data_IF_145138461215
#
_entry.id   IF_145138461215
#
_cell.length_a   1.000
_cell.length_b   1.000
_cell.length_c   1.000
_cell.angle_alpha   90.00
_cell.angle_beta   90.00
_cell.angle_gamma   90.00
#
_symmetry.space_group_name_H-M   'P 1'
#
loop_
_entity.id
_entity.type
_entity.pdbx_description
1 polymer ?
#
# COMPACT_ATOMS: atom_id res chain seq x y z
N UNK A 1 15.50 32.38 8.54
CA UNK A 1 14.60 31.75 9.29
C UNK A 1 13.67 30.82 8.32
N UNK A 2 13.87 29.71 8.07
CA UNK A 2 13.67 28.74 7.48
C UNK A 2 12.46 27.34 8.79
N UNK A 3 12.13 27.39 8.01
CA UNK A 3 10.73 26.76 8.67
C UNK A 3 11.08 25.25 8.50
N UNK A 4 11.37 24.51 9.60
CA UNK A 4 11.14 22.81 9.24
C UNK A 4 9.88 22.34 9.71
N UNK A 5 9.29 21.81 8.85
CA UNK A 5 8.27 21.32 8.61
C UNK A 5 8.01 20.37 9.97
N UNK A 6 8.17 19.91 10.79
CA UNK A 6 7.94 18.44 11.88
C UNK A 6 6.73 17.69 11.05
N UNK A 7 7.79 16.43 10.80
CA UNK A 7 6.81 15.04 10.44
C UNK A 7 5.93 15.02 11.67
N UNK A 8 4.56 14.91 12.08
CA UNK A 8 3.91 14.49 12.83
C UNK A 8 3.69 12.45 12.54
N UNK A 9 4.42 11.93 14.21
CA UNK A 9 4.62 10.83 13.90
C UNK A 9 5.45 9.73 13.27
N UNK A 10 6.77 10.49 12.88
CA UNK A 10 7.96 10.18 12.89
C UNK A 10 8.80 9.86 13.80
N UNK A 11 8.78 8.77 14.47
CA UNK A 11 9.85 7.75 15.28
C UNK A 11 11.28 8.05 14.64
N UNK A 12 12.40 8.52 14.87
CA UNK A 12 13.70 8.51 14.23
C UNK A 12 13.99 7.27 13.71
N UNK A 13 14.42 6.87 13.01
CA UNK A 13 14.74 5.22 12.37
C UNK A 13 15.46 4.72 13.28
N UNK A 14 16.65 5.09 14.26
CA UNK A 14 17.66 4.88 15.17
C UNK A 14 17.04 4.42 16.17
N UNK A 15 15.49 4.89 17.03
CA UNK A 15 15.13 4.62 18.13
C UNK A 15 14.07 3.35 18.30
N UNK A 16 13.67 2.36 16.84
CA UNK A 16 12.91 1.27 16.70
C UNK A 16 13.42 0.05 17.79
N UNK A 17 12.78 -0.54 17.82
CA UNK A 17 13.51 -1.78 18.95
C UNK A 17 13.69 -2.97 17.74
N UNK A 18 15.10 -3.08 18.78
CA UNK A 18 15.85 -4.23 17.71
C UNK A 18 15.82 -5.61 18.66
N UNK A 19 15.41 -6.42 17.60
CA UNK A 19 14.79 -8.06 17.88
C UNK A 19 15.96 -9.22 17.44
N UNK A 20 16.66 -10.02 17.95
CA UNK A 20 17.47 -10.93 17.47
C UNK A 20 16.89 -12.89 17.89
N UNK A 21 18.13 -13.32 16.47
CA UNK A 21 17.31 -14.72 16.76
C UNK A 21 18.59 -15.42 15.83
N UNK A 22 18.93 -16.83 16.35
CA UNK A 22 19.70 -17.36 15.28
C UNK A 22 19.34 -17.38 13.85
N UNK A 23 18.53 -17.05 13.83
CA UNK A 23 18.38 -16.63 11.93
C UNK A 23 16.92 -15.86 11.82
N UNK A 24 16.30 -15.76 11.06
CA UNK A 24 15.23 -14.44 10.51
C UNK A 24 14.18 -14.95 11.39
N UNK A 25 13.82 -16.36 11.13
CA UNK A 25 12.52 -16.42 11.55
C UNK A 25 12.72 -16.61 12.99
N UNK A 26 13.31 -16.72 14.27
CA UNK A 26 13.56 -16.69 15.15
C UNK A 26 13.22 -15.21 15.52
N UNK A 27 14.14 -14.19 14.70
CA UNK A 27 14.12 -12.52 14.89
C UNK A 27 12.77 -12.37 15.14
N UNK A 28 12.33 -12.55 13.70
CA UNK A 28 10.58 -12.46 13.46
C UNK A 28 9.53 -12.91 14.69
N UNK A 29 9.71 -13.85 15.37
CA UNK A 29 8.76 -15.06 16.15
C UNK A 29 9.60 -14.22 17.67
N UNK A 30 10.28 -13.65 17.59
CA UNK A 30 10.86 -12.93 18.95
C UNK A 30 10.05 -11.69 19.29
N UNK A 31 10.22 -10.83 18.14
CA UNK A 31 8.84 -9.75 17.51
C UNK A 31 8.01 -10.07 17.95
N UNK A 32 7.19 -10.70 17.36
CA UNK A 32 5.97 -11.28 17.25
C UNK A 32 5.50 -11.31 18.91
N UNK A 33 6.27 -12.53 19.67
CA UNK A 33 5.94 -12.43 21.02
C UNK A 33 6.44 -10.90 22.05
N UNK A 34 7.34 -10.24 21.03
CA UNK A 34 7.40 -8.92 22.29
C UNK A 34 6.16 -7.70 21.50
N UNK A 35 5.93 -7.32 20.10
CA UNK A 35 5.34 -6.29 19.89
C UNK A 35 3.87 -6.81 20.29
N UNK A 36 3.63 -8.12 20.75
CA UNK A 36 2.02 -8.86 20.71
C UNK A 36 0.99 -8.45 19.23
N UNK A 37 2.26 -8.68 18.66
CA UNK A 37 1.46 -8.54 17.18
C UNK A 37 1.66 -9.86 16.21
N UNK A 38 0.88 -9.94 15.21
CA UNK A 38 1.26 -11.18 14.21
C UNK A 38 2.37 -10.76 13.25
N UNK A 39 2.94 -11.26 12.73
CA UNK A 39 3.77 -10.32 11.25
C UNK A 39 2.91 -9.69 10.24
N UNK A 40 2.20 -9.99 10.29
CA UNK A 40 1.28 -9.16 9.42
C UNK A 40 0.50 -7.46 9.73
N UNK A 41 1.07 -7.65 11.27
CA UNK A 41 0.34 -6.49 11.78
C UNK A 41 2.24 -5.48 12.14
N UNK A 42 3.20 -6.09 11.57
CA UNK A 42 4.29 -4.89 12.02
C UNK A 42 5.15 -5.12 10.61
N UNK A 43 6.25 -4.13 10.09
CA UNK A 43 7.35 -3.94 9.45
C UNK A 43 8.55 -4.25 10.07
N UNK A 44 9.43 -5.14 9.28
CA UNK A 44 10.96 -4.92 9.76
C UNK A 44 12.10 -4.92 8.87
N UNK A 45 13.10 -4.58 9.52
CA UNK A 45 14.37 -4.46 8.56
C UNK A 45 15.69 -5.15 9.60
N UNK A 46 16.06 -5.88 8.23
CA UNK A 46 17.89 -6.08 9.12
C UNK A 46 18.30 -5.61 9.20
N UNK A 47 19.00 -5.40 10.52
CA UNK A 47 19.95 -4.37 10.30
C UNK A 47 20.95 -4.75 10.55
N UNK A 48 21.80 -6.37 10.93
CA UNK A 48 23.38 -6.73 10.64
C UNK A 48 23.23 -8.35 11.35
N UNK A 49 24.28 -9.26 11.04
CA UNK A 49 25.01 -10.49 11.82
C UNK A 49 25.60 -9.71 12.96
N UNK A 50 25.25 -9.94 13.79
CA UNK A 50 26.30 -9.90 15.55
C UNK A 50 26.87 -11.32 15.66
N UNK A 51 28.07 -11.12 16.12
CA UNK A 51 28.49 -12.27 16.59
C UNK A 51 28.22 -12.00 18.32
N UNK A 52 28.36 -13.09 18.86
CA UNK A 52 27.90 -13.34 20.68
C UNK A 52 29.19 -13.08 20.69
N UNK A 53 29.79 -12.19 21.66
CA UNK A 53 30.87 -11.81 22.17
C UNK A 53 30.68 -13.02 23.89
N UNK A 54 31.53 -13.51 24.37
CA UNK A 54 31.31 -14.40 25.51
C UNK A 54 31.55 -16.12 24.67
N UNK A 55 31.97 -16.37 24.06
CA UNK A 55 32.58 -17.99 23.85
C UNK A 55 31.71 -18.79 23.28
N UNK A 56 30.22 -18.66 22.59
CA UNK A 56 29.93 -19.27 21.60
C UNK A 56 30.09 -18.84 19.97
N UNK A 57 30.25 -19.26 19.41
CA UNK A 57 30.24 -19.55 18.00
C UNK A 57 29.18 -19.93 17.24
N UNK A 58 28.28 -18.36 17.08
CA UNK A 58 26.81 -18.30 16.44
C UNK A 58 26.70 -16.55 16.21
N UNK A 59 26.40 -17.02 14.21
CA UNK A 59 25.90 -15.70 13.82
C UNK A 59 24.66 -15.37 14.43
N UNK A 60 23.93 -14.03 14.81
CA UNK A 60 22.69 -13.60 14.92
C UNK A 60 22.24 -12.75 14.21
N UNK A 61 21.26 -12.55 13.74
CA UNK A 61 20.57 -12.13 12.69
C UNK A 61 19.66 -10.99 13.56
N UNK A 62 19.69 -9.76 13.63
CA UNK A 62 19.28 -8.61 14.27
C UNK A 62 18.26 -8.15 13.77
N UNK A 63 17.12 -7.99 13.32
CA UNK A 63 16.05 -7.28 13.03
C UNK A 63 15.52 -5.96 14.02
N UNK A 64 15.20 -4.65 13.25
CA UNK A 64 14.29 -3.76 13.58
C UNK A 64 13.02 -3.82 13.04
N UNK A 65 12.20 -3.74 14.39
CA UNK A 65 10.51 -4.14 13.93
C UNK A 65 9.12 -3.22 14.59
N UNK A 66 8.78 -2.76 14.21
CA UNK A 66 7.51 -1.92 14.54
C UNK A 66 6.41 -2.00 14.00
N UNK A 67 5.32 -1.38 15.06
CA UNK A 67 3.98 -1.77 14.14
C UNK A 67 3.52 -0.86 12.86
N UNK A 68 2.76 -2.02 12.08
CA UNK A 68 2.54 -1.07 10.94
C UNK A 68 1.41 -0.10 11.71
N UNK A 69 1.51 1.06 10.96
CA UNK A 69 0.65 2.46 11.42
C UNK A 69 -0.80 1.67 11.06
N UNK A 70 -1.87 1.52 11.36
CA UNK A 70 -2.68 0.90 11.00
C UNK A 70 -3.97 2.42 10.84
N UNK A 71 -3.34 3.48 11.73
CA UNK A 71 -3.92 4.90 10.50
C UNK A 71 -3.42 5.59 9.49
N UNK A 72 -1.83 5.10 9.61
CA UNK A 72 -1.34 6.08 8.32
C UNK A 72 -2.35 4.89 6.74
N UNK A 73 -3.00 3.78 7.32
CA UNK A 73 -3.39 2.59 6.46
C UNK A 73 -4.80 3.11 6.05
N UNK A 74 -5.47 4.55 6.40
CA UNK A 74 -6.76 5.28 6.12
C UNK A 74 -6.64 6.67 5.62
N UNK A 75 -5.39 7.05 5.52
CA UNK A 75 -5.22 8.43 4.58
C UNK A 75 -6.14 8.49 3.50
N UNK A 76 -5.98 7.56 2.48
CA UNK A 76 -7.27 7.16 1.20
C UNK A 76 -8.41 7.35 1.32
N UNK A 77 -8.51 6.60 1.82
CA UNK A 77 -10.33 6.96 2.85
C UNK A 77 -10.52 7.55 3.21
N UNK A 78 -10.03 8.30 4.06
CA UNK A 78 -10.62 10.18 4.82
C UNK A 78 -10.26 10.93 3.95
N UNK A 79 -9.97 11.12 3.10
CA UNK A 79 -9.49 11.85 1.94
C UNK A 79 -10.33 11.49 1.21
N UNK A 80 -10.85 10.21 0.47
CA UNK A 80 -11.82 10.23 -0.44
C UNK A 80 -13.46 10.64 0.38
N UNK A 81 -13.61 10.21 1.69
CA UNK A 81 -15.13 10.60 2.24
C UNK A 81 -15.04 11.86 2.04
N UNK A 82 -13.67 12.58 2.21
CA UNK A 82 -14.42 14.01 2.13
C UNK A 82 -14.20 14.77 1.16
N UNK A 83 -13.65 14.08 0.06
CA UNK A 83 -13.91 14.70 -1.10
C UNK A 83 -15.29 14.35 -1.75
N UNK A 84 -15.78 13.09 -1.30
CA UNK A 84 -17.07 13.01 -1.78
C UNK A 84 -18.20 14.31 -1.34
N UNK A 85 -18.36 14.37 0.09
CA UNK A 85 -19.28 15.18 0.62
C UNK A 85 -18.86 16.74 -0.22
N UNK A 86 -17.94 16.96 -1.22
CA UNK A 86 -18.69 17.86 -1.81
C UNK A 86 -18.48 17.57 -3.96
N UNK A 87 -18.00 16.63 -3.81
CA UNK A 87 -18.11 16.09 -4.93
C UNK A 87 -19.67 16.17 -5.80
N UNK A 88 -19.79 16.66 -7.06
CA UNK A 88 -21.21 16.47 -6.98
C UNK A 88 -21.95 15.28 -7.74
N UNK A 89 -21.13 14.66 -7.83
CA UNK A 89 -22.22 12.85 -8.46
C UNK A 89 -22.23 11.81 -6.98
N UNK A 90 -23.18 11.42 -6.91
CA UNK A 90 -23.89 10.01 -6.11
C UNK A 90 -23.09 8.69 -6.37
N UNK A 91 -21.91 8.54 -5.54
CA UNK A 91 -21.12 7.69 -5.59
C UNK A 91 -21.51 6.96 -4.17
N UNK A 92 -21.26 5.73 -4.14
CA UNK A 92 -20.57 4.57 -2.87
C UNK A 92 -19.16 3.56 -3.38
N UNK A 93 -18.89 3.31 -2.57
CA UNK A 93 -17.81 2.34 -2.46
C UNK A 93 -17.33 1.78 -1.70
N UNK A 94 -16.59 0.67 -1.81
CA UNK A 94 -16.47 -0.32 -1.15
C UNK A 94 -14.79 -0.25 -0.84
N UNK A 95 -14.24 -0.86 -0.12
CA UNK A 95 -12.86 -0.56 0.47
C UNK A 95 -12.68 -2.15 0.94
N UNK A 96 -11.31 -2.34 0.14
CA UNK A 96 -10.55 -4.02 0.56
C UNK A 96 -8.98 -3.74 0.50
N UNK A 97 -8.92 -3.61 1.71
CA UNK A 97 -7.44 -3.73 2.03
C UNK A 97 -6.66 -5.14 1.67
N UNK A 98 -5.40 -4.67 1.56
CA UNK A 98 -4.37 -6.10 1.55
C UNK A 98 -2.95 -5.52 1.79
N UNK A 99 -2.11 -6.85 1.81
CA UNK A 99 -0.82 -6.07 2.68
C UNK A 99 -0.13 -4.75 2.24
N UNK A 100 0.21 -4.75 0.24
CA UNK A 100 0.85 -3.64 -0.40
C UNK A 100 -0.27 -2.80 -1.16
N UNK A 101 -1.42 -2.89 -0.91
CA UNK A 101 -2.76 -2.50 -1.75
C UNK A 101 -4.41 -2.32 -1.24
N UNK A 102 -4.10 -0.90 -1.36
CA UNK A 102 -5.73 -0.93 -0.98
C UNK A 102 -6.54 -0.53 -2.26
N UNK A 103 -7.79 -1.82 -2.64
CA UNK A 103 -8.57 -1.90 -3.29
C UNK A 103 -10.15 -1.00 -2.87
N UNK A 104 -9.91 -0.11 -4.46
CA UNK A 104 -11.70 1.00 -3.88
C UNK A 104 -12.78 0.39 -5.10
N UNK A 105 -13.84 -0.12 -4.75
CA UNK A 105 -14.58 -0.17 -5.92
C UNK A 105 -15.54 0.69 -5.39
N UNK A 106 -16.03 1.37 -7.03
CA UNK A 106 -17.00 2.52 -6.89
C UNK A 106 -18.11 1.48 -7.26
N UNK A 107 -19.78 2.15 -6.73
CA UNK A 107 -20.49 1.89 -7.25
C UNK A 107 -21.67 3.26 -6.97
N UNK A 108 -22.89 3.21 -7.17
CA UNK A 108 -23.72 4.44 -6.92
C UNK A 108 -24.48 4.71 -8.36
N UNK A 109 -25.09 5.27 -7.89
CA UNK A 109 -26.10 5.77 -9.64
C UNK A 109 -25.25 6.60 -10.46
N UNK A 110 -24.59 7.46 -9.77
CA UNK A 110 -23.38 8.19 -10.71
C UNK A 110 -22.49 8.00 -11.19
N UNK A 111 -22.04 6.42 -11.24
CA UNK A 111 -20.86 5.54 -11.02
C UNK A 111 -20.22 5.26 -12.75
N UNK A 112 -21.55 5.44 -14.03
CA UNK A 112 -21.02 5.16 -14.86
C UNK A 112 -20.50 6.64 -15.87
N UNK A 113 -20.66 7.69 -14.95
CA UNK A 113 -19.80 8.98 -15.22
C UNK A 113 -18.08 8.48 -14.97
N UNK A 114 -18.04 7.92 -13.98
CA UNK A 114 -16.26 7.59 -14.06
C UNK A 114 -16.01 6.95 -15.02
N UNK A 115 -16.82 6.30 -15.97
CA UNK A 115 -16.28 5.34 -17.04
C UNK A 115 -15.87 5.90 -18.31
N UNK A 116 -16.43 7.42 -18.49
CA UNK A 116 -16.38 8.27 -19.78
C UNK A 116 -15.28 8.62 -19.84
N UNK A 117 -15.05 9.09 -21.34
CA UNK A 117 -13.71 8.81 -21.99
C UNK A 117 -12.59 8.17 -21.36
N UNK A 118 -12.70 6.74 -22.10
CA UNK A 118 -12.42 5.77 -21.47
C UNK A 118 -11.93 5.81 -19.76
N UNK A 119 -12.34 5.99 -18.96
CA UNK A 119 -12.19 6.02 -17.90
C UNK A 119 -11.44 7.21 -17.06
N UNK A 120 -11.03 8.04 -17.81
CA UNK A 120 -10.39 9.12 -17.41
C UNK A 120 -10.74 9.65 -15.86
N UNK A 121 -11.87 9.98 -15.86
CA UNK A 121 -12.40 10.83 -14.02
C UNK A 121 -12.20 9.05 -13.15
N UNK A 122 -11.93 8.33 -13.27
CA UNK A 122 -11.95 7.11 -12.48
C UNK A 122 -10.08 6.96 -12.08
N UNK A 123 -9.74 7.01 -13.22
CA UNK A 123 -7.90 7.28 -13.24
C UNK A 123 -7.38 8.35 -12.79
N UNK A 124 -8.40 9.64 -12.79
CA UNK A 124 -7.69 10.60 -12.07
C UNK A 124 -7.97 10.50 -10.71
N UNK A 125 -8.93 9.80 -10.04
CA UNK A 125 -8.97 9.78 -8.75
C UNK A 125 -8.01 8.68 -8.21
N UNK A 126 -8.08 7.88 -8.94
CA UNK A 126 -6.66 6.72 -8.41
C UNK A 126 -5.60 7.45 -8.32
N UNK A 127 -5.41 8.04 -8.72
CA UNK A 127 -4.31 9.49 -8.91
C UNK A 127 -3.83 9.95 -8.05
N UNK A 128 -4.84 10.91 -7.57
CA UNK A 128 -4.81 11.44 -6.32
C UNK A 128 -4.96 10.56 -4.93
N UNK A 129 -5.58 9.47 -4.84
CA UNK A 129 -5.41 8.73 -3.79
C UNK A 129 -4.61 7.98 -3.65
N UNK A 130 -3.19 7.90 -4.91
CA UNK A 130 -1.79 7.49 -4.32
C UNK A 130 -0.90 8.74 -4.29
N UNK A 131 -1.30 9.71 -4.82
CA UNK A 131 -0.52 11.07 -4.11
C UNK A 131 -0.58 11.34 -2.81
N UNK A 132 -2.00 11.01 -2.25
CA UNK A 132 -2.38 11.00 -0.79
C UNK A 132 -2.08 10.06 -0.19
N UNK A 133 -2.14 8.98 -0.33
CA UNK A 133 -1.74 7.77 0.62
C UNK A 133 -0.12 7.18 0.41
N UNK A 134 0.25 6.56 1.50
CA UNK A 134 1.93 6.01 1.49
C UNK A 134 1.24 4.23 0.88
N UNK A 135 0.24 3.97 0.82
CA UNK A 135 -0.17 2.48 0.51
C UNK A 135 -0.90 3.23 -1.15
N UNK A 136 -0.30 1.82 -2.15
CA UNK A 136 -0.83 2.21 -3.10
C UNK A 136 -2.24 1.53 -3.66
N UNK A 137 -2.91 2.87 -4.02
CA UNK A 137 -4.52 2.69 -4.40
C UNK A 137 -5.20 2.43 -5.74
N UNK A 138 -5.87 1.59 -5.97
CA UNK A 138 -6.43 0.84 -7.08
C UNK A 138 -7.67 0.64 -7.11
N UNK A 139 -7.97 1.69 -7.88
CA UNK A 139 -9.73 1.95 -8.26
C UNK A 139 -10.21 1.04 -9.30
N UNK A 140 -11.49 0.67 -9.26
CA UNK A 140 -12.32 -0.02 -10.03
C UNK A 140 -13.84 0.42 -10.34
N UNK A 141 -14.50 0.15 -11.25
CA UNK A 141 -16.15 0.42 -11.43
C UNK A 141 -16.33 -0.43 -12.56
N UNK A 142 -17.26 -1.34 -12.02
CA UNK A 142 -17.93 -2.48 -13.20
C UNK A 142 -16.58 -2.79 -13.94
N UNK A 143 -15.69 -3.72 -13.33
CA UNK A 143 -14.89 -4.45 -13.87
C UNK A 143 -14.47 -3.70 -15.08
N UNK A 144 -14.10 -2.76 -14.90
CA UNK A 144 -13.03 -1.21 -16.11
C UNK A 144 -12.08 -1.94 -16.64
N UNK A 145 -11.27 -2.26 -15.43
CA UNK A 145 -10.04 -3.05 -15.77
C UNK A 145 -10.00 -4.32 -16.60
N UNK A 146 -10.56 -5.04 -16.19
CA UNK A 146 -11.01 -6.27 -17.00
C UNK A 146 -11.12 -6.03 -18.56
N UNK A 147 -12.09 -5.16 -18.46
CA UNK A 147 -12.71 -4.58 -20.07
C UNK A 147 -11.63 -3.74 -20.70
N UNK A 148 -10.99 -2.80 -19.89
CA UNK A 148 -9.77 -2.41 -20.65
C UNK A 148 -8.72 -3.21 -20.98
N UNK A 149 -8.49 -4.28 -20.26
CA UNK A 149 -7.35 -4.82 -20.58
C UNK A 149 -7.43 -6.33 -21.92
N UNK A 150 -9.06 -6.32 -22.02
CA UNK A 150 -9.41 -6.98 -23.44
C UNK A 150 -9.12 -6.59 -24.30
N UNK A 151 -9.67 -4.80 -24.35
CA UNK A 151 -9.68 -3.96 -25.37
C UNK A 151 -8.14 -4.01 -26.23
N UNK A 152 -7.31 -3.58 -24.95
CA UNK A 152 -5.90 -3.22 -25.42
C UNK A 152 -5.21 -4.43 -25.61
N UNK A 153 -5.48 -5.62 -25.23
CA UNK A 153 -5.05 -6.88 -25.76
C UNK A 153 -5.84 -7.35 -27.64
N UNK A 154 -7.05 -6.97 -28.03
CA UNK A 154 -7.27 -7.12 -29.04
C UNK A 154 -6.93 -6.23 -29.92
N UNK A 155 -6.16 -4.89 -29.46
CA UNK A 155 -5.89 -3.75 -30.55
C UNK A 155 -4.63 -4.50 -30.43
N UNK A 156 -4.10 -4.76 -29.41
CA UNK A 156 -2.45 -5.24 -30.04
C UNK A 156 -2.42 -6.35 -30.93
N UNK A 157 -3.15 -7.12 -31.17
CA UNK A 157 -3.05 -8.32 -32.03
C UNK A 157 -3.40 -7.75 -33.61
N UNK A 158 -4.79 -6.90 -33.99
CA UNK A 158 -5.00 -6.21 -34.98
C UNK A 158 -3.64 -5.68 -35.18
N UNK A 159 -3.15 -5.06 -34.82
CA UNK A 159 -1.58 -4.33 -35.27
C UNK A 159 -0.80 -5.30 -35.67
N UNK A 160 -0.31 -6.07 -34.58
CA UNK A 160 0.17 -7.26 -35.17
C UNK A 160 0.17 -7.89 -36.36
N UNK A 161 -1.33 -8.28 -36.47
CA UNK A 161 -1.42 -8.66 -37.79
C UNK A 161 -1.46 -7.75 -39.10
N UNK A 162 -1.64 -6.50 -38.58
CA UNK A 162 -1.22 -5.45 -39.88
C UNK A 162 0.26 -5.04 -40.03
N UNK A 163 0.87 -5.11 -39.49
CA UNK A 163 2.42 -5.29 -39.61
C UNK A 163 3.12 -6.27 -40.17
N UNK A 164 2.65 -7.80 -40.09
CA UNK A 164 3.11 -8.75 -40.43
C UNK A 164 2.85 -9.17 -41.95
N UNK A 165 1.95 -8.57 -42.69
CA UNK A 165 1.56 -8.98 -44.05
C UNK A 165 2.52 -7.65 -44.31
#
# INVERSE_FOLDING_TARGET
MENEIKPENGQPADERPEYNGRNLEEAISLAEHRLKLPREKFNYEIVTEKTRLFGLKGKEIVIRAWAKDEDADDSAERFLARFLTHFPLELSYQVKKRQDIIFIVFDGPDKTILLRNDGSLLLAIQHVLNKVSPIKVQVDCESYRKRKEKKLREYAQRVAQQVSD
#
